data_IF_653631795388
#
_entry.id   IF_653631795388
#
_cell.length_a   1.000
_cell.length_b   1.000
_cell.length_c   1.000
_cell.angle_alpha   90.00
_cell.angle_beta   90.00
_cell.angle_gamma   90.00
#
_symmetry.space_group_name_H-M   'P 1'
#
loop_
_entity.id
_entity.type
_entity.pdbx_description
1 polymer ?
#
# COMPACT_ATOMS: atom_id res chain seq x y z
N UNK A 1 -25.29 -75.43 17.21
CA UNK A 1 -24.09 -74.62 16.68
C UNK A 1 -25.05 -73.80 15.53
N UNK A 2 -25.54 -72.57 16.00
CA UNK A 2 -25.72 -71.57 14.43
C UNK A 2 -24.57 -71.01 14.10
N UNK A 3 -24.31 -71.49 12.89
CA UNK A 3 -23.58 -70.39 11.89
C UNK A 3 -24.75 -69.17 11.50
N UNK A 4 -23.69 -68.42 12.32
CA UNK A 4 -24.65 -67.25 11.99
C UNK A 4 -24.34 -66.56 10.31
N UNK A 5 -25.42 -66.01 9.93
CA UNK A 5 -25.41 -65.34 8.28
C UNK A 5 -24.20 -64.69 8.73
N UNK A 6 -23.64 -64.63 7.59
CA UNK A 6 -23.06 -63.34 7.00
C UNK A 6 -23.62 -62.49 6.45
N UNK A 7 -23.08 -61.32 6.89
CA UNK A 7 -24.50 -60.02 6.36
C UNK A 7 -23.75 -59.75 4.70
N UNK A 8 -25.01 -59.67 4.62
CA UNK A 8 -25.27 -59.76 2.48
C UNK A 8 -24.53 -58.67 1.98
N UNK A 9 -22.83 -58.49 1.77
CA UNK A 9 -22.09 -57.36 1.19
C UNK A 9 -22.62 -56.87 0.29
N UNK A 10 -23.54 -57.45 -0.26
CA UNK A 10 -24.20 -56.30 -1.68
C UNK A 10 -24.93 -54.92 -1.00
N UNK A 11 -25.68 -55.59 0.24
CA UNK A 11 -26.65 -54.37 0.67
C UNK A 11 -26.11 -53.23 1.77
N UNK A 12 -24.92 -53.69 1.90
CA UNK A 12 -24.35 -52.77 2.95
C UNK A 12 -23.32 -51.62 1.85
N UNK A 13 -22.45 -51.63 0.72
CA UNK A 13 -22.08 -51.03 -0.49
C UNK A 13 -22.49 -49.74 -0.23
N UNK A 14 -24.14 -49.53 -0.63
CA UNK A 14 -24.18 -48.13 -0.89
C UNK A 14 -24.13 -46.82 0.26
N UNK A 15 -24.68 -47.89 1.36
CA UNK A 15 -24.48 -47.21 2.74
C UNK A 15 -22.66 -46.95 3.37
N UNK A 16 -22.08 -48.15 3.02
CA UNK A 16 -20.42 -47.78 3.16
C UNK A 16 -19.78 -46.66 2.02
N UNK A 17 -20.05 -46.58 0.72
CA UNK A 17 -20.30 -45.29 -0.29
C UNK A 17 -20.66 -44.30 0.17
N UNK A 18 -21.88 -44.21 1.12
CA UNK A 18 -22.66 -42.66 0.82
C UNK A 18 -21.39 -42.38 2.56
N UNK A 19 -21.68 -43.06 3.39
CA UNK A 19 -20.32 -43.00 4.70
C UNK A 19 -19.00 -42.55 4.37
N UNK A 20 -18.77 -43.21 3.72
CA UNK A 20 -16.98 -42.13 3.21
C UNK A 20 -16.98 -41.29 1.88
N UNK A 21 -18.39 -40.75 1.30
CA UNK A 21 -18.08 -39.44 0.40
C UNK A 21 -18.77 -38.65 1.72
N UNK A 22 -19.50 -38.92 2.59
CA UNK A 22 -20.13 -38.03 3.92
C UNK A 22 -18.78 -37.60 4.45
N UNK A 23 -17.16 -38.98 5.05
CA UNK A 23 -16.30 -38.28 5.49
C UNK A 23 -15.47 -37.66 4.65
N UNK A 24 -15.25 -37.97 3.23
CA UNK A 24 -14.13 -37.07 2.77
C UNK A 24 -14.99 -35.77 2.27
N UNK A 25 -16.39 -35.57 2.13
CA UNK A 25 -16.66 -34.27 2.12
C UNK A 25 -16.34 -33.38 2.95
N UNK A 26 -17.09 -33.96 4.09
CA UNK A 26 -16.60 -33.61 5.61
C UNK A 26 -15.13 -33.17 6.25
N UNK A 27 -14.10 -34.49 5.80
CA UNK A 27 -13.10 -33.95 6.22
C UNK A 27 -12.19 -33.20 4.93
N UNK A 28 -12.81 -32.99 3.43
CA UNK A 28 -11.96 -32.06 2.69
C UNK A 28 -12.28 -30.43 3.14
N UNK A 29 -14.37 -30.40 3.54
CA UNK A 29 -14.76 -28.78 3.89
C UNK A 29 -13.91 -28.33 5.24
N UNK A 30 -13.76 -29.33 6.34
CA UNK A 30 -12.98 -29.24 7.55
C UNK A 30 -11.71 -28.88 6.98
N UNK A 31 -10.83 -29.11 6.42
CA UNK A 31 -9.49 -28.99 6.10
C UNK A 31 -9.69 -27.82 5.18
N UNK A 32 -10.62 -27.63 4.44
CA UNK A 32 -10.33 -26.56 3.40
C UNK A 32 -10.83 -24.93 4.56
N UNK A 33 -11.64 -25.52 5.48
CA UNK A 33 -11.85 -23.77 6.39
C UNK A 33 -10.44 -23.99 7.44
N UNK A 34 -9.94 -24.87 7.96
CA UNK A 34 -8.69 -24.86 8.34
C UNK A 34 -7.68 -23.86 7.87
N UNK A 35 -7.08 -24.38 6.51
CA UNK A 35 -6.40 -23.78 5.50
C UNK A 35 -7.13 -22.61 5.25
N UNK A 36 -8.13 -22.02 4.97
CA UNK A 36 -8.88 -21.00 4.78
C UNK A 36 -8.25 -19.70 5.56
N UNK A 37 -8.79 -20.26 6.90
CA UNK A 37 -8.61 -19.23 8.23
C UNK A 37 -6.94 -19.34 8.50
N UNK A 38 -5.95 -19.93 8.02
CA UNK A 38 -4.95 -19.95 8.69
C UNK A 38 -3.78 -19.13 7.99
N UNK A 39 -4.23 -19.37 6.55
CA UNK A 39 -3.65 -18.85 5.28
C UNK A 39 -4.05 -17.58 4.27
N UNK A 40 -5.29 -17.31 4.79
CA UNK A 40 -6.41 -16.54 4.31
C UNK A 40 -7.07 -15.14 4.91
N UNK A 41 -7.04 -15.42 6.23
CA UNK A 41 -7.57 -14.49 7.48
C UNK A 41 -6.62 -14.10 7.97
N UNK A 42 -6.59 -12.83 7.93
CA UNK A 42 -6.24 -11.97 8.53
C UNK A 42 -6.13 -11.86 10.32
N UNK A 43 -6.95 -12.31 10.52
CA UNK A 43 -7.36 -12.38 12.08
C UNK A 43 -6.25 -13.51 12.65
N UNK A 44 -6.11 -14.47 11.61
CA UNK A 44 -5.08 -15.29 12.62
C UNK A 44 -3.57 -15.13 13.03
N UNK A 45 -3.04 -14.06 11.65
CA UNK A 45 -1.66 -13.18 11.74
C UNK A 45 -1.77 -12.70 13.09
N UNK A 46 -2.54 -12.14 13.74
CA UNK A 46 -2.62 -11.13 14.78
C UNK A 46 -2.70 -12.08 16.20
N UNK A 47 -2.90 -13.48 16.18
CA UNK A 47 -3.04 -14.28 17.35
C UNK A 47 -1.72 -15.07 17.56
N UNK A 48 -0.92 -15.06 17.02
CA UNK A 48 -0.05 -16.27 16.95
C UNK A 48 1.48 -15.02 16.94
N UNK A 49 1.81 -13.94 16.79
CA UNK A 49 2.78 -12.99 16.13
C UNK A 49 2.05 -11.54 16.80
N UNK A 50 2.93 -10.34 17.58
CA UNK A 50 2.72 -9.77 17.68
C UNK A 50 2.37 -8.43 16.60
N UNK A 51 1.33 -8.08 16.21
CA UNK A 51 0.83 -7.36 15.31
C UNK A 51 -0.07 -6.09 15.41
N UNK A 52 -0.77 -5.93 16.61
CA UNK A 52 -1.79 -5.50 17.51
C UNK A 52 -1.55 -3.66 16.31
N UNK A 53 -0.88 -3.14 16.48
CA UNK A 53 -0.65 -1.49 15.94
C UNK A 53 -0.31 -2.01 14.82
N UNK A 54 0.64 -2.98 13.86
CA UNK A 54 0.57 -3.02 12.61
C UNK A 54 -0.77 -3.64 11.78
N UNK A 55 -1.44 -4.17 12.56
CA UNK A 55 -2.74 -4.98 11.97
C UNK A 55 -3.99 -3.37 12.30
N UNK A 56 -3.66 -2.62 13.39
CA UNK A 56 -4.79 -1.55 13.21
C UNK A 56 -4.31 -0.26 12.02
N UNK A 57 -3.32 -0.09 12.15
CA UNK A 57 -2.65 0.84 10.45
C UNK A 57 -3.49 -0.11 9.03
N UNK A 58 -3.33 -1.55 9.02
CA UNK A 58 -3.56 -1.99 7.86
C UNK A 58 -4.85 -2.03 7.58
N UNK A 59 -6.06 -2.17 8.85
CA UNK A 59 -7.92 -2.25 8.83
C UNK A 59 -7.29 -0.59 8.43
N UNK A 60 -7.21 0.27 8.63
CA UNK A 60 -7.62 1.47 8.32
C UNK A 60 -6.95 2.01 6.53
N UNK A 61 -5.56 1.58 6.03
CA UNK A 61 -5.11 1.62 4.95
C UNK A 61 -6.11 1.17 3.80
N UNK A 62 -5.56 1.81 2.44
CA UNK A 62 -5.85 1.12 1.20
C UNK A 62 -5.92 0.25 0.59
N UNK A 63 -4.60 -0.99 1.64
CA UNK A 63 -4.88 -2.51 1.78
C UNK A 63 -5.74 -2.98 2.59
N UNK A 64 -6.64 -2.77 2.95
CA UNK A 64 -7.42 -3.55 4.00
C UNK A 64 -7.91 -4.83 3.49
N UNK A 65 -8.23 -4.84 2.23
CA UNK A 65 -8.72 -6.26 1.18
C UNK A 65 -7.47 -6.93 0.39
N UNK A 66 -6.44 -6.51 0.74
CA UNK A 66 -5.10 -7.26 0.16
C UNK A 66 -4.85 -8.70 1.44
N UNK A 67 -4.33 -9.73 1.29
CA UNK A 67 -4.04 -10.95 2.19
C UNK A 67 -2.71 -10.69 2.32
N UNK A 68 -2.51 -10.68 3.58
CA UNK A 68 -1.34 -10.58 4.46
C UNK A 68 -0.30 -11.44 3.48
N UNK A 69 -0.33 -12.12 3.41
CA UNK A 69 0.65 -13.37 2.57
C UNK A 69 0.91 -13.25 0.85
N UNK A 70 -0.22 -12.08 0.15
CA UNK A 70 0.42 -11.47 -0.93
C UNK A 70 1.48 -10.66 -0.92
N UNK A 71 1.74 -9.71 0.43
CA UNK A 71 3.41 -9.15 0.70
C UNK A 71 4.18 -10.10 1.89
N UNK A 72 3.80 -11.00 2.81
CA UNK A 72 4.69 -11.50 3.34
C UNK A 72 4.50 -13.26 3.14
N UNK A 73 5.35 -13.59 2.72
CA UNK A 73 5.77 -14.64 1.90
C UNK A 73 6.67 -15.58 3.31
N UNK A 74 5.99 -16.20 4.13
CA UNK A 74 6.56 -16.98 5.16
C UNK A 74 6.44 -18.24 4.84
N UNK A 75 7.29 -19.28 4.62
CA UNK A 75 7.82 -20.29 4.59
C UNK A 75 6.49 -21.40 5.53
N UNK A 76 6.31 -22.45 5.61
CA UNK A 76 5.79 -23.41 6.85
C UNK A 76 6.31 -23.30 7.58
N UNK A 77 7.56 -23.48 7.58
CA UNK A 77 8.87 -23.53 8.52
C UNK A 77 9.17 -22.41 9.65
N UNK A 78 8.84 -21.33 8.69
CA UNK A 78 9.02 -19.75 9.52
C UNK A 78 7.80 -19.74 10.27
N UNK A 79 6.50 -19.61 9.56
CA UNK A 79 5.47 -19.90 10.85
C UNK A 79 5.26 -20.25 12.11
N UNK A 80 5.87 -21.78 11.82
CA UNK A 80 5.83 -22.71 12.68
C UNK A 80 6.92 -22.49 14.06
N UNK A 81 7.95 -21.46 13.36
CA UNK A 81 9.26 -20.86 14.54
C UNK A 81 8.60 -19.57 15.02
N UNK A 82 7.37 -18.60 14.52
CA UNK A 82 6.63 -17.90 14.80
C UNK A 82 5.81 -18.44 16.29
N UNK A 83 5.23 -18.91 15.54
CA UNK A 83 4.61 -19.96 16.44
C UNK A 83 5.00 -20.63 18.13
N UNK A 84 5.93 -21.44 17.54
CA UNK A 84 6.90 -21.85 18.51
C UNK A 84 7.27 -20.44 19.98
N UNK A 85 7.71 -19.34 18.85
CA UNK A 85 8.18 -18.16 19.55
C UNK A 85 7.08 -17.65 20.66
N UNK A 86 6.07 -17.56 20.37
CA UNK A 86 4.77 -17.05 21.08
C UNK A 86 4.39 -17.72 22.40
N UNK A 87 3.82 -18.98 21.60
CA UNK A 87 3.44 -19.73 22.46
C UNK A 87 4.57 -20.21 24.33
N UNK A 88 6.28 -20.32 23.38
CA UNK A 88 6.91 -20.36 24.70
C UNK A 88 7.83 -19.20 25.40
N UNK A 89 8.20 -18.34 24.15
CA UNK A 89 9.25 -17.12 24.20
C UNK A 89 8.16 -15.88 24.80
N UNK A 90 6.86 -15.97 24.23
CA UNK A 90 5.72 -14.93 24.58
C UNK A 90 7.22 -13.50 24.71
N UNK A 91 7.25 -13.11 23.46
CA UNK A 91 7.81 -11.87 23.26
C UNK A 91 6.65 -10.44 23.37
N UNK A 92 7.50 -9.53 23.93
CA UNK A 92 6.44 -8.19 24.06
C UNK A 92 6.58 -7.67 22.73
N UNK A 93 7.89 -7.31 22.36
CA UNK A 93 8.21 -6.66 21.21
C UNK A 93 8.07 -7.51 20.08
N UNK A 94 8.53 -6.43 19.03
CA UNK A 94 9.05 -6.82 17.43
C UNK A 94 10.45 -6.68 17.67
N UNK A 95 11.50 -7.30 17.33
CA UNK A 95 13.15 -6.80 17.53
C UNK A 95 13.44 -6.12 16.45
N UNK A 96 14.08 -5.01 16.81
CA UNK A 96 14.80 -4.37 15.31
C UNK A 96 15.09 -5.10 14.67
N UNK A 97 14.49 -4.53 13.13
CA UNK A 97 14.72 -4.70 11.81
C UNK A 97 16.09 -5.03 11.29
N UNK A 98 17.18 -4.10 11.99
CA UNK A 98 18.62 -3.82 11.02
C UNK A 98 18.86 -3.85 9.77
N UNK A 99 18.09 -3.07 9.19
CA UNK A 99 17.71 -2.81 7.68
C UNK A 99 17.50 -3.76 6.79
N UNK A 100 16.81 -4.97 7.47
CA UNK A 100 16.46 -5.98 6.39
C UNK A 100 14.62 -5.45 5.78
N UNK A 101 15.01 -6.12 4.28
CA UNK A 101 13.78 -5.71 3.89
C UNK A 101 13.23 -7.12 4.18
N UNK A 102 11.68 -7.00 4.81
CA UNK A 102 10.40 -7.80 5.10
C UNK A 102 10.01 -8.11 3.85
N UNK A 103 9.02 -6.80 3.37
CA UNK A 103 7.93 -7.16 2.14
C UNK A 103 9.57 -6.58 0.95
N UNK A 104 9.75 -6.80 0.29
CA UNK A 104 10.39 -7.02 -1.09
C UNK A 104 9.57 -5.94 -2.04
N UNK A 105 10.09 -5.11 -2.99
CA UNK A 105 9.15 -4.06 -3.91
C UNK A 105 8.56 -4.85 -4.87
N UNK A 106 9.29 -6.08 -5.01
CA UNK A 106 8.31 -7.08 -6.48
C UNK A 106 6.93 -7.45 -5.91
N UNK A 107 6.75 -7.87 -4.79
CA UNK A 107 5.20 -7.69 -4.37
C UNK A 107 4.50 -6.47 -4.66
N UNK A 108 4.93 -5.54 -4.61
CA UNK A 108 3.86 -4.03 -4.92
C UNK A 108 3.84 -4.84 -6.13
N UNK A 109 4.92 -4.27 -7.12
CA UNK A 109 4.76 -4.75 -8.59
C UNK A 109 3.92 -5.30 -9.10
N UNK A 110 3.96 -6.80 -8.65
CA UNK A 110 2.81 -7.00 -9.06
C UNK A 110 1.51 -6.92 -9.32
N UNK A 111 0.90 -5.70 -8.11
CA UNK A 111 -0.55 -5.20 -8.72
C UNK A 111 0.04 -3.97 -8.90
N UNK A 112 0.74 -3.34 -8.63
CA UNK A 112 1.06 -1.89 -9.52
C UNK A 112 1.79 -1.40 -11.12
N UNK A 113 2.03 -2.93 -11.09
CA UNK A 113 2.69 -2.62 -12.44
C UNK A 113 2.80 -3.74 -13.29
N UNK A 114 2.35 -5.09 -13.02
CA UNK A 114 2.43 -5.98 -14.13
C UNK A 114 0.38 -6.34 -13.82
N UNK A 115 0.10 -6.12 -13.39
CA UNK A 115 -1.75 -5.78 -13.11
C UNK A 115 -1.94 -7.53 -12.94
N UNK A 116 -2.73 -7.55 -11.62
CA UNK A 116 -3.22 -9.02 -11.01
C UNK A 116 -4.61 -9.22 -10.87
N UNK A 117 -5.48 -9.76 -11.26
CA UNK A 117 -6.46 -10.03 -11.80
C UNK A 117 -7.14 -10.01 -10.20
N UNK A 118 -6.53 -10.51 -9.22
CA UNK A 118 -7.36 -10.00 -7.95
C UNK A 118 -7.86 -9.35 -7.45
N UNK A 119 -7.13 -7.80 -7.83
CA UNK A 119 -6.63 -6.79 -7.24
C UNK A 119 -6.92 -5.62 -8.48
N UNK A 120 -7.74 -5.86 -9.55
CA UNK A 120 -8.34 -4.79 -10.48
C UNK A 120 -8.51 -3.38 -10.12
N UNK A 121 -8.85 -3.01 -8.97
CA UNK A 121 -8.36 -1.21 -8.68
C UNK A 121 -7.24 -1.21 -8.35
N UNK A 122 -6.14 -1.95 -8.24
CA UNK A 122 -4.69 -1.33 -8.25
C UNK A 122 -4.52 -0.10 -9.37
N UNK A 123 -4.07 0.58 -8.46
CA UNK A 123 -3.33 2.15 -9.25
C UNK A 123 -2.27 1.81 -9.94
N UNK A 124 -2.25 1.55 -11.46
CA UNK A 124 -0.71 1.49 -12.23
C UNK A 124 0.14 2.70 -11.56
N UNK A 125 1.70 2.14 -11.27
CA UNK A 125 2.70 3.41 -11.18
C UNK A 125 3.40 3.66 -12.60
N UNK A 126 2.93 3.02 -13.67
CA UNK A 126 3.55 2.97 -15.15
C UNK A 126 4.06 4.31 -15.32
N UNK A 127 3.51 5.50 -14.94
CA UNK A 127 3.25 6.52 -16.03
C UNK A 127 4.20 7.42 -14.38
N UNK A 128 4.34 7.15 -13.63
CA UNK A 128 4.76 7.79 -12.54
C UNK A 128 6.10 7.78 -12.73
N UNK A 129 6.77 9.26 -12.69
CA UNK A 129 8.00 9.86 -13.17
C UNK A 129 8.99 9.94 -11.96
N UNK A 130 8.58 9.36 -10.51
CA UNK A 130 8.80 9.59 -9.19
C UNK A 130 9.27 8.04 -9.19
N UNK A 131 8.14 7.43 -9.55
CA UNK A 131 8.82 5.81 -9.18
C UNK A 131 9.87 5.37 -10.57
N UNK A 132 9.61 6.22 -11.54
CA UNK A 132 10.77 6.13 -12.46
C UNK A 132 12.02 6.23 -12.18
N UNK A 133 12.41 7.31 -11.48
CA UNK A 133 13.64 8.26 -11.06
C UNK A 133 14.04 7.63 -9.50
N UNK A 134 13.27 6.74 -8.79
CA UNK A 134 13.73 6.76 -6.99
C UNK A 134 13.26 5.13 -7.62
N UNK A 135 12.28 4.32 -8.00
CA UNK A 135 12.40 2.80 -7.55
C UNK A 135 13.02 2.04 -8.80
N UNK A 136 13.21 2.81 -9.90
CA UNK A 136 13.66 1.91 -11.10
C UNK A 136 15.59 2.18 -11.38
N UNK A 137 15.23 3.38 -11.46
CA UNK A 137 16.51 4.12 -12.10
C UNK A 137 18.28 4.27 -10.74
N UNK A 138 17.22 4.59 -9.59
CA UNK A 138 18.12 4.67 -8.17
C UNK A 138 18.01 3.21 -7.59
N UNK A 139 16.93 2.35 -7.94
CA UNK A 139 16.83 1.03 -7.38
C UNK A 139 16.52 1.10 -5.70
N UNK A 140 16.01 2.37 -5.39
CA UNK A 140 15.54 2.25 -4.05
C UNK A 140 14.11 1.62 -3.76
N UNK A 141 14.24 0.80 -2.49
CA UNK A 141 13.63 -0.21 -2.41
C UNK A 141 12.06 0.38 -2.12
N UNK A 142 10.72 -0.03 -2.61
CA UNK A 142 9.63 0.70 -1.89
C UNK A 142 9.51 0.76 -1.15
N UNK A 143 9.84 -0.18 -0.04
CA UNK A 143 9.72 0.09 1.15
C UNK A 143 10.01 1.23 2.15
N UNK A 144 11.37 1.83 1.51
CA UNK A 144 11.74 2.78 2.01
C UNK A 144 10.61 3.76 2.04
N UNK A 145 10.09 4.08 1.37
CA UNK A 145 9.34 5.31 0.85
C UNK A 145 7.69 4.81 1.49
N UNK A 146 6.80 3.84 1.24
CA UNK A 146 5.86 3.41 1.13
C UNK A 146 6.11 2.55 2.85
N UNK A 147 6.93 2.44 3.61
CA UNK A 147 7.08 1.41 4.32
C UNK A 147 7.80 1.97 5.61
N UNK A 148 7.99 3.60 5.49
CA UNK A 148 8.70 4.54 6.48
C UNK A 148 7.83 4.09 7.67
N UNK A 149 6.30 4.40 7.93
CA UNK A 149 6.12 3.79 9.04
C UNK A 149 5.20 2.23 8.40
N UNK A 150 4.92 1.46 9.77
CA UNK A 150 4.15 0.04 9.49
C UNK A 150 3.30 -0.19 8.89
N UNK A 151 2.57 -0.66 7.73
CA UNK A 151 1.48 -0.44 6.89
C UNK A 151 0.82 1.03 6.90
N UNK A 152 1.69 1.93 7.09
CA UNK A 152 1.44 3.37 6.33
C UNK A 152 1.91 3.58 5.01
N UNK A 153 1.07 3.34 3.53
CA UNK A 153 1.81 3.04 2.61
C UNK A 153 1.79 4.73 2.05
N UNK A 154 1.34 5.60 2.20
CA UNK A 154 1.74 7.11 1.42
C UNK A 154 2.60 7.59 2.63
N UNK A 155 3.68 7.93 1.65
CA UNK A 155 4.60 8.44 2.55
C UNK A 155 4.19 10.29 3.02
N UNK A 156 4.78 10.43 4.33
CA UNK A 156 4.62 12.03 4.60
C UNK A 156 5.40 12.85 3.94
N UNK A 157 4.53 14.36 3.78
CA UNK A 157 5.14 15.45 3.11
C UNK A 157 6.65 15.95 3.06
N UNK A 158 7.16 15.31 4.49
CA UNK A 158 8.46 16.07 4.56
C UNK A 158 9.57 14.42 4.20
N UNK A 159 9.47 13.34 3.93
CA UNK A 159 9.54 12.13 3.40
C UNK A 159 10.78 12.11 2.38
N UNK A 160 10.75 13.18 1.47
CA UNK A 160 11.75 13.65 0.86
C UNK A 160 13.11 14.17 1.28
N UNK A 161 13.24 14.96 2.28
CA UNK A 161 14.17 15.47 2.88
C UNK A 161 15.05 14.17 3.72
N UNK A 162 14.90 13.04 3.83
CA UNK A 162 15.48 12.00 4.66
C UNK A 162 16.13 11.62 3.56
N UNK A 163 16.38 11.97 2.29
CA UNK A 163 17.53 11.83 0.97
C UNK A 163 17.84 12.91 0.37
N UNK A 164 17.01 14.19 0.27
CA UNK A 164 17.30 15.59 0.17
C UNK A 164 17.58 15.98 0.83
N UNK A 165 18.49 16.06 1.67
CA UNK A 165 18.90 16.68 3.17
C UNK A 165 19.14 18.19 2.50
N UNK A 166 18.61 19.07 3.49
CA UNK A 166 19.12 20.31 3.29
C UNK A 166 18.32 20.97 2.26
N UNK A 167 17.34 20.60 1.46
CA UNK A 167 16.16 20.48 0.48
C UNK A 167 14.43 20.83 1.22
N UNK A 168 14.78 22.08 2.00
CA UNK A 168 13.34 22.40 2.59
C UNK A 168 12.68 23.43 1.61
N UNK A 169 11.39 23.77 1.80
CA UNK A 169 10.83 24.68 1.25
C UNK A 169 10.79 25.65 2.07
N UNK A 170 11.45 26.98 1.63
CA UNK A 170 11.54 28.10 2.12
C UNK A 170 10.89 29.07 1.71
N UNK A 171 10.52 29.95 2.64
CA UNK A 171 9.67 31.64 1.90
C UNK A 171 8.86 32.31 2.92
N UNK A 172 8.48 32.89 2.89
CA UNK A 172 7.10 34.12 3.82
C UNK A 172 6.01 33.53 2.76
N UNK A 173 5.50 32.69 4.33
CA UNK A 173 3.91 31.29 4.29
C UNK A 173 4.27 30.15 3.90
N UNK A 174 5.37 30.38 2.85
CA UNK A 174 5.52 28.34 2.67
C UNK A 174 6.53 27.54 2.86
N UNK A 175 7.23 27.91 4.13
CA UNK A 175 7.72 26.82 5.14
C UNK A 175 6.39 25.51 5.40
N UNK A 176 7.20 24.55 5.47
CA UNK A 176 6.22 23.16 5.87
C UNK A 176 5.35 23.07 4.48
N UNK A 177 5.19 23.60 3.33
CA UNK A 177 5.00 22.64 2.37
C UNK A 177 5.97 21.55 1.44
N UNK A 178 5.10 20.70 1.54
CA UNK A 178 5.70 19.32 0.80
C UNK A 178 5.81 19.86 -0.29
N UNK A 179 6.95 18.97 -0.97
CA UNK A 179 7.70 19.33 -1.81
C UNK A 179 6.33 18.96 -3.15
N UNK A 180 5.61 18.28 -3.05
CA UNK A 180 4.47 17.58 -3.96
C UNK A 180 3.61 18.49 -4.58
N UNK A 181 3.50 20.10 -3.59
CA UNK A 181 2.65 21.28 -3.58
C UNK A 181 3.32 21.85 -5.21
N UNK A 182 4.63 21.84 -5.39
CA UNK A 182 4.98 22.14 -6.88
C UNK A 182 5.78 21.06 -7.58
N UNK A 183 6.09 20.07 -6.89
CA UNK A 183 6.83 18.96 -7.74
C UNK A 183 5.88 17.83 -8.38
N UNK A 184 5.64 17.27 -9.36
CA UNK A 184 4.39 16.46 -9.58
C UNK A 184 5.44 15.42 -10.43
N UNK A 185 4.87 14.03 -11.00
CA UNK A 185 4.57 13.14 -11.69
C UNK A 185 4.25 14.05 -13.12
N UNK A 186 3.61 14.23 -13.34
CA UNK A 186 2.31 15.11 -14.22
C UNK A 186 3.07 16.54 -15.28
N UNK A 187 4.35 17.15 -14.69
CA UNK A 187 5.40 17.77 -15.77
C UNK A 187 6.89 16.77 -16.09
N UNK A 188 7.37 17.34 -17.07
CA UNK A 188 8.04 16.47 -17.90
C UNK A 188 9.27 16.11 -17.63
N UNK A 189 9.86 16.76 -16.64
CA UNK A 189 11.16 17.33 -15.91
C UNK A 189 10.98 17.24 -14.48
N UNK A 190 10.11 16.90 -13.56
CA UNK A 190 9.79 17.35 -12.34
C UNK A 190 9.52 18.49 -11.68
N UNK A 191 9.86 19.44 -12.49
CA UNK A 191 10.30 21.28 -12.27
C UNK A 191 8.81 21.50 -12.38
N UNK A 192 8.07 22.41 -11.32
CA UNK A 192 6.72 23.23 -11.43
C UNK A 192 6.87 23.69 -12.73
N UNK A 193 5.55 23.76 -13.25
CA UNK A 193 5.70 24.99 -14.12
C UNK A 193 4.83 26.09 -13.29
N UNK A 194 4.70 27.12 -13.83
CA UNK A 194 4.29 28.45 -14.30
C UNK A 194 2.49 28.94 -13.36
N UNK A 195 2.07 27.68 -13.44
CA UNK A 195 0.00 27.38 -13.14
C UNK A 195 0.30 26.99 -11.44
N UNK A 196 0.97 26.12 -11.85
CA UNK A 196 1.26 25.24 -10.01
C UNK A 196 1.84 26.65 -8.64
N UNK A 197 2.52 27.48 -9.35
CA UNK A 197 2.49 28.58 -8.98
C UNK A 197 1.69 29.40 -8.25
N UNK A 198 1.06 29.40 -9.52
CA UNK A 198 -0.79 30.44 -9.62
C UNK A 198 -2.21 29.53 -9.01
N UNK A 199 -1.82 28.46 -8.64
CA UNK A 199 -3.20 27.54 -7.74
C UNK A 199 -3.45 28.60 -6.44
N UNK A 200 -2.06 28.57 -5.85
CA UNK A 200 -1.94 29.86 -4.05
C UNK A 200 -1.98 30.87 -4.88
N UNK A 201 -1.61 31.08 -5.62
CA UNK A 201 -0.80 32.85 -5.78
C UNK A 201 -1.87 33.25 -7.01
N UNK A 202 -2.50 32.56 -7.47
CA UNK A 202 -3.36 33.27 -9.15
C UNK A 202 -5.02 33.35 -8.39
N UNK A 203 -5.91 33.39 -9.32
CA UNK A 203 -7.33 33.13 -9.17
C UNK A 203 -7.95 31.98 -8.74
N UNK A 204 -9.32 31.98 -8.78
CA UNK A 204 -10.08 30.87 -8.73
C UNK A 204 -10.00 29.79 -10.31
N UNK A 205 -10.62 30.31 -11.18
CA UNK A 205 -10.77 30.27 -12.24
C UNK A 205 -9.38 29.54 -12.77
N UNK A 206 -8.04 29.71 -12.62
CA UNK A 206 -6.56 28.79 -12.87
C UNK A 206 -6.74 27.58 -12.31
N UNK A 207 -7.42 27.75 -10.86
CA UNK A 207 -7.09 26.78 -9.39
C UNK A 207 -8.45 25.67 -10.21
N UNK A 208 -9.57 26.35 -10.49
CA UNK A 208 -10.83 24.87 -11.09
C UNK A 208 -9.80 24.49 -12.48
N UNK A 209 -9.19 25.28 -13.13
CA UNK A 209 -8.43 24.64 -14.59
C UNK A 209 -7.54 23.83 -14.15
N UNK A 210 -6.62 23.97 -13.15
CA UNK A 210 -5.51 23.44 -12.73
C UNK A 210 -5.96 21.53 -12.03
N UNK A 211 -7.12 21.96 -11.74
CA UNK A 211 -7.63 20.27 -11.03
C UNK A 211 -8.66 19.71 -12.18
N UNK A 212 -9.10 20.33 -12.73
CA UNK A 212 -9.70 19.85 -14.30
C UNK A 212 -9.05 19.15 -14.95
N UNK A 213 -7.79 19.95 -15.66
CA UNK A 213 -6.93 19.12 -16.06
C UNK A 213 -5.53 18.11 -15.59
N UNK A 214 -6.22 17.55 -14.32
CA UNK A 214 -5.43 16.83 -13.52
C UNK A 214 -4.66 17.62 -13.82
N UNK A 215 -3.55 18.62 -13.25
CA UNK A 215 -2.19 19.12 -13.04
C UNK A 215 -1.55 19.24 -11.72
N UNK A 216 -2.52 19.13 -10.68
CA UNK A 216 -2.19 18.85 -9.54
C UNK A 216 -2.54 17.76 -8.73
N UNK A 217 -1.57 17.22 -7.73
CA UNK A 217 -2.57 16.34 -7.05
C UNK A 217 -3.25 16.91 -6.04
N UNK A 218 -4.60 16.56 -6.26
CA UNK A 218 -5.24 17.28 -6.01
C UNK A 218 -6.37 16.62 -4.65
N UNK A 219 -5.66 14.73 -4.63
CA UNK A 219 -5.79 13.97 -3.50
C UNK A 219 -4.80 13.69 -2.26
N UNK A 220 -4.01 14.19 -2.71
CA UNK A 220 -2.48 14.25 -1.79
C UNK A 220 -1.78 15.69 -1.30
N UNK A 221 -1.42 15.82 -0.41
CA UNK A 221 -0.51 17.20 -0.39
C UNK A 221 -1.72 18.54 -0.69
N UNK A 222 -2.47 18.93 -0.89
CA UNK A 222 -3.13 19.99 -1.39
C UNK A 222 -3.14 21.30 -0.48
N UNK A 223 -2.74 22.04 -0.45
CA UNK A 223 -2.82 23.32 0.57
C UNK A 223 -3.76 23.68 1.30
N UNK A 224 -4.09 24.47 2.55
CA UNK A 224 -5.21 24.34 2.95
C UNK A 224 -5.73 25.61 2.38
N UNK A 225 -7.22 25.96 2.69
CA UNK A 225 -7.66 27.19 2.25
C UNK A 225 -7.41 28.31 2.77
N UNK A 226 -6.72 28.02 3.82
CA UNK A 226 -6.58 29.42 4.51
C UNK A 226 -5.20 29.94 3.92
N UNK A 227 -4.40 28.81 3.85
CA UNK A 227 -3.17 28.85 2.95
C UNK A 227 -2.88 29.74 1.82
N UNK A 228 -4.02 29.00 1.13
CA UNK A 228 -4.51 29.69 -0.34
C UNK A 228 -4.44 31.22 -0.08
N UNK A 229 -5.24 31.24 1.11
CA UNK A 229 -5.86 32.85 1.28
C UNK A 229 -5.24 33.63 1.55
N UNK A 230 -4.16 33.46 2.32
CA UNK A 230 -2.71 34.57 2.77
C UNK A 230 -1.71 34.38 1.79
N UNK A 231 -2.15 33.66 0.58
CA UNK A 231 -0.74 33.71 -0.58
C UNK A 231 -0.71 35.36 -0.83
N UNK A 232 0.63 35.99 -1.10
CA UNK A 232 0.24 36.88 -1.40
C UNK A 232 -0.40 36.60 -3.32
N UNK A 233 -1.00 37.50 -3.71
CA UNK A 233 -1.74 37.27 -5.00
C UNK A 233 -0.96 37.86 -6.08
N UNK A 234 -0.77 37.24 -7.25
CA UNK A 234 -0.39 37.33 -8.69
C UNK A 234 -1.20 37.57 -9.59
N UNK A 235 -1.42 38.68 -10.00
CA UNK A 235 -2.26 39.05 -10.87
C UNK A 235 -1.53 39.26 -12.16
N UNK A 236 -0.81 38.81 -13.12
CA UNK A 236 -0.36 39.17 -14.21
C UNK A 236 -1.31 39.39 -15.98
N UNK A 237 -1.12 40.46 -15.73
CA UNK A 237 -2.21 40.82 -17.01
C UNK A 237 -2.18 39.86 -18.22
N UNK A 238 -2.73 39.24 -19.52
CA UNK A 238 -2.45 38.63 -20.68
C UNK A 238 -1.76 39.00 -21.63
N UNK A 239 -2.13 40.49 -21.75
CA UNK A 239 -0.69 41.37 -22.58
C UNK A 239 0.54 41.41 -21.74
N UNK A 240 0.76 41.08 -20.69
CA UNK A 240 1.98 41.13 -19.95
C UNK A 240 3.12 40.91 -20.73
N UNK A 241 4.00 41.41 -20.92
CA UNK A 241 5.52 41.02 -21.87
C UNK A 241 6.29 40.10 -20.64
N UNK A 242 5.78 40.37 -19.62
CA UNK A 242 6.47 39.83 -18.60
C UNK A 242 5.96 38.66 -17.75
N UNK A 243 5.49 37.60 -18.66
CA UNK A 243 4.86 36.12 -18.99
C UNK A 243 6.75 35.31 -18.10
N UNK A 244 7.23 35.08 -16.47
CA UNK A 244 7.65 34.60 -16.30
C UNK A 244 7.76 32.86 -16.61
N UNK A 245 8.45 32.48 -17.52
CA UNK A 245 8.89 31.36 -17.20
C UNK A 245 9.67 30.95 -16.17
N UNK A 246 9.46 30.09 -15.68
CA UNK A 246 9.73 29.50 -14.48
C UNK A 246 11.22 28.95 -14.40
N UNK A 247 11.61 28.77 -15.68
CA UNK A 247 12.45 27.70 -16.15
C UNK A 247 13.24 27.66 -17.63
N UNK A 248 13.15 29.18 -18.46
CA UNK A 248 13.79 29.26 -18.93
C UNK A 248 15.85 29.59 -19.21
#
# INVERSE_FOLDING_TARGET
>A
MKIGSLPNIFKSRPLILVLTSLLLAGGGYAGYRIYDYTWNDPIFCKSCHIMETAFASWEKSVHVGVNCHDCHHLSPQEGMQLGYSFVFQRPSAVPPRHGKIIVSGKFCIQCHLERDEKYPQAVSIRASQFHEKHGFEKKIECSKCHGYKTHEFLPEERFCVMCHEGKEVHGAGMVELACLNCHSDRTKDLRPEREKCLFCHGSDEIRVQLIREERLDVKHFTPSPEKIKAAIKINIPADSKHQFDCYA
#
